data_IF_359917673831
#
_entry.id   IF_359917673831
#
_cell.length_a   1.000
_cell.length_b   1.000
_cell.length_c   1.000
_cell.angle_alpha   90.00
_cell.angle_beta   90.00
_cell.angle_gamma   90.00
#
_symmetry.space_group_name_H-M   'P 1'
#
loop_
_entity.id
_entity.type
_entity.pdbx_description
1 polymer ?
#
# COMPACT_ATOMS: atom_id res chain seq x y z
N UNK A 1 -7.91 53.84 -29.15
CA UNK A 1 -8.41 52.60 -28.91
C UNK A 1 -8.14 51.99 -27.42
N UNK A 2 -9.29 51.95 -26.54
CA UNK A 2 -8.73 51.77 -25.33
C UNK A 2 -8.87 50.20 -25.14
N UNK A 3 -7.95 49.35 -24.50
CA UNK A 3 -7.69 47.55 -24.44
C UNK A 3 -8.09 47.48 -23.02
N UNK A 4 -9.32 47.49 -22.51
CA UNK A 4 -10.32 46.79 -21.43
C UNK A 4 -9.07 45.56 -21.49
N UNK A 5 -8.01 45.44 -20.75
CA UNK A 5 -7.49 44.60 -20.11
C UNK A 5 -8.24 43.74 -19.21
N UNK A 6 -8.87 43.49 -18.98
CA UNK A 6 -10.25 42.48 -18.47
C UNK A 6 -9.38 41.56 -18.08
N UNK A 7 -8.46 41.50 -16.68
CA UNK A 7 -7.57 40.41 -15.67
C UNK A 7 -8.98 39.20 -15.69
N UNK A 8 -8.11 38.42 -16.46
CA UNK A 8 -9.24 37.01 -16.33
C UNK A 8 -9.55 36.80 -14.69
N UNK A 9 -11.08 37.06 -14.65
CA UNK A 9 -11.61 36.42 -13.63
C UNK A 9 -11.24 35.01 -12.69
N UNK A 10 -10.44 35.19 -12.26
CA UNK A 10 -10.45 33.73 -11.63
C UNK A 10 -11.70 33.20 -11.14
N UNK A 11 -11.60 32.17 -11.82
CA UNK A 11 -13.55 31.74 -11.68
C UNK A 11 -13.83 31.17 -10.53
N UNK A 12 -14.20 31.87 -9.51
CA UNK A 12 -14.56 31.96 -8.27
C UNK A 12 -14.99 30.77 -7.92
N UNK A 13 -14.67 29.36 -8.14
CA UNK A 13 -15.07 28.17 -7.81
C UNK A 13 -15.20 28.17 -6.02
N UNK A 14 -16.48 27.62 -5.73
CA UNK A 14 -16.44 27.36 -4.47
C UNK A 14 -15.76 27.08 -3.36
N UNK A 15 -15.39 27.45 -2.40
CA UNK A 15 -14.24 26.91 -1.33
C UNK A 15 -14.67 25.09 -1.08
N UNK A 16 -13.74 24.63 -1.11
CA UNK A 16 -13.66 23.24 -1.20
C UNK A 16 -12.76 22.32 -2.84
N UNK A 17 -13.20 23.20 -4.03
CA UNK A 17 -12.99 22.93 -5.23
C UNK A 17 -11.19 22.14 -5.55
N UNK A 18 -11.61 20.78 -5.63
CA UNK A 18 -10.33 19.71 -5.49
C UNK A 18 -9.01 20.54 -6.36
N UNK A 19 -9.10 21.23 -7.16
CA UNK A 19 -8.46 22.29 -7.83
C UNK A 19 -8.74 23.44 -8.91
N UNK A 20 -8.12 24.05 -9.14
CA UNK A 20 -8.01 25.20 -9.53
C UNK A 20 -9.07 25.05 -11.40
N UNK A 21 -8.37 23.81 -12.22
CA UNK A 21 -8.77 23.28 -13.58
C UNK A 21 -9.49 22.15 -13.28
N UNK A 22 -10.07 22.34 -12.10
CA UNK A 22 -11.71 21.42 -12.41
C UNK A 22 -12.92 22.71 -13.20
N UNK A 23 -13.53 22.01 -13.49
CA UNK A 23 -14.39 23.19 -14.63
C UNK A 23 -15.42 22.96 -13.72
N UNK A 24 -16.98 23.95 -13.89
CA UNK A 24 -17.52 24.33 -12.97
C UNK A 24 -18.65 23.94 -14.26
N UNK A 25 -19.84 23.05 -13.85
CA UNK A 25 -21.24 22.83 -15.34
C UNK A 25 -21.86 24.47 -15.58
N UNK A 26 -22.36 24.41 -16.59
CA UNK A 26 -23.55 25.79 -16.73
C UNK A 26 -24.36 26.20 -15.98
N UNK A 27 -25.09 24.64 -15.35
CA UNK A 27 -26.26 24.85 -14.40
C UNK A 27 -25.33 25.00 -12.99
N UNK A 28 -26.19 26.32 -12.52
CA UNK A 28 -26.66 27.01 -11.10
C UNK A 28 -25.88 25.98 -10.13
N UNK A 29 -26.85 25.26 -10.11
CA UNK A 29 -26.97 24.53 -9.14
C UNK A 29 -25.98 23.10 -8.75
N UNK A 30 -25.56 22.87 -10.11
CA UNK A 30 -24.24 21.49 -10.03
C UNK A 30 -23.01 22.14 -9.84
N UNK A 31 -22.46 21.54 -8.33
CA UNK A 31 -21.32 21.81 -7.86
C UNK A 31 -20.13 20.57 -7.96
N UNK A 32 -20.90 19.75 -9.22
CA UNK A 32 -20.01 18.52 -9.50
C UNK A 32 -18.62 19.24 -10.12
N UNK A 33 -17.23 19.13 -9.71
CA UNK A 33 -16.16 19.33 -10.59
C UNK A 33 -15.55 18.78 -11.42
N UNK A 34 -16.43 19.02 -12.73
CA UNK A 34 -16.05 18.52 -13.73
C UNK A 34 -14.18 18.46 -14.44
N UNK A 35 -13.59 16.99 -14.33
CA UNK A 35 -12.27 16.82 -14.78
C UNK A 35 -11.66 18.22 -15.64
N UNK A 36 -10.21 18.28 -15.55
CA UNK A 36 -9.53 18.69 -16.24
C UNK A 36 -9.29 18.49 -17.95
N UNK A 37 -9.57 19.31 -18.41
CA UNK A 37 -9.98 19.08 -20.12
C UNK A 37 -8.39 19.99 -21.07
N UNK A 38 -7.89 18.92 -21.90
CA UNK A 38 -6.67 19.06 -22.38
C UNK A 38 -7.03 20.11 -23.64
N UNK A 39 -8.41 19.82 -24.29
CA UNK A 39 -8.67 20.49 -25.44
C UNK A 39 -9.96 21.33 -25.30
N UNK A 40 -9.62 22.39 -26.33
CA UNK A 40 -11.05 23.41 -26.26
C UNK A 40 -12.42 22.57 -26.76
N UNK A 41 -13.11 22.89 -26.15
CA UNK A 41 -14.29 22.50 -26.31
C UNK A 41 -16.05 22.57 -25.66
N UNK A 42 -16.85 22.12 -25.73
CA UNK A 42 -18.04 21.96 -24.80
C UNK A 42 -17.95 20.61 -24.60
N UNK A 43 -18.01 19.83 -23.14
CA UNK A 43 -18.40 19.11 -22.99
C UNK A 43 -19.22 18.55 -21.87
N UNK A 44 -19.83 17.60 -21.79
CA UNK A 44 -21.12 17.10 -21.35
C UNK A 44 -20.52 16.92 -19.74
N UNK A 45 -21.26 17.61 -18.29
CA UNK A 45 -21.28 17.35 -16.94
C UNK A 45 -20.94 16.02 -16.42
N UNK A 46 -20.03 15.50 -16.24
CA UNK A 46 -20.17 14.03 -15.38
C UNK A 46 -21.28 14.16 -13.98
N UNK A 47 -21.97 15.23 -13.57
CA UNK A 47 -22.10 15.28 -12.13
C UNK A 47 -23.88 14.67 -12.14
N UNK A 48 -24.21 14.05 -11.24
CA UNK A 48 -25.29 13.35 -10.71
C UNK A 48 -25.79 14.04 -9.15
N UNK A 49 -26.08 15.12 -9.54
CA UNK A 49 -26.91 16.15 -8.29
C UNK A 49 -28.47 15.20 -8.00
N UNK A 50 -28.22 14.90 -6.82
CA UNK A 50 -29.61 13.69 -6.66
C UNK A 50 -30.33 12.73 -7.22
N UNK A 51 -28.68 11.91 -7.87
CA UNK A 51 -29.33 10.77 -8.31
C UNK A 51 -29.38 10.60 -10.06
N UNK A 52 -29.61 11.88 -10.54
CA UNK A 52 -29.95 11.63 -11.64
C UNK A 52 -28.57 12.89 -12.30
N UNK A 53 -28.45 12.28 -13.77
CA UNK A 53 -27.28 12.72 -14.44
C UNK A 53 -27.66 14.54 -14.36
N UNK A 54 -26.41 15.24 -14.33
CA UNK A 54 -26.70 16.85 -14.99
C UNK A 54 -26.53 16.89 -16.41
N UNK A 55 -27.31 17.18 -17.09
CA UNK A 55 -27.42 17.55 -18.56
C UNK A 55 -26.91 18.77 -19.01
N UNK A 56 -26.21 19.86 -18.09
CA UNK A 56 -25.68 20.96 -18.31
C UNK A 56 -24.05 20.67 -18.74
N UNK A 57 -23.72 21.21 -19.48
CA UNK A 57 -22.07 21.56 -20.35
C UNK A 57 -21.43 22.17 -19.65
N UNK A 58 -20.00 22.23 -20.03
CA UNK A 58 -19.12 23.09 -19.61
C UNK A 58 -18.34 23.70 -20.94
N UNK A 59 -18.13 24.94 -20.82
CA UNK A 59 -17.10 25.36 -22.12
C UNK A 59 -15.46 25.21 -21.61
N UNK A 60 -14.49 24.83 -22.61
CA UNK A 60 -13.01 25.37 -22.23
C UNK A 60 -12.85 26.15 -23.50
N UNK A 61 -12.11 27.10 -23.10
CA UNK A 61 -11.13 28.03 -23.86
C UNK A 61 -9.55 27.38 -24.33
N UNK A 62 -9.43 27.54 -25.22
CA UNK A 62 -8.03 27.40 -26.12
C UNK A 62 -6.83 27.22 -24.54
N UNK A 63 -6.80 28.91 -24.21
CA UNK A 63 -6.16 29.45 -23.26
C UNK A 63 -6.04 28.52 -21.77
N UNK A 64 -7.34 27.78 -21.47
CA UNK A 64 -7.22 27.00 -20.30
C UNK A 64 -6.98 25.76 -20.35
N UNK A 65 -6.79 25.34 -21.81
CA UNK A 65 -6.70 23.83 -22.56
C UNK A 65 -5.37 23.72 -22.34
N UNK A 66 -4.57 24.86 -22.32
CA UNK A 66 -2.98 24.82 -22.75
C UNK A 66 -2.26 25.01 -21.36
N UNK A 67 -3.27 25.70 -20.34
CA UNK A 67 -2.94 25.84 -19.11
C UNK A 67 -2.96 24.36 -18.68
N UNK A 68 -4.17 23.64 -18.32
CA UNK A 68 -4.40 22.21 -17.73
C UNK A 68 -3.25 21.04 -18.29
N UNK A 69 -2.72 21.01 -19.81
CA UNK A 69 -2.02 20.65 -20.37
C UNK A 69 -0.80 20.76 -19.34
N UNK A 70 -0.16 22.13 -19.41
CA UNK A 70 1.07 22.47 -18.65
C UNK A 70 0.84 21.69 -17.10
N UNK A 71 0.19 22.19 -16.83
CA UNK A 71 -0.54 21.65 -15.27
C UNK A 71 0.31 20.02 -14.81
N UNK A 72 -0.64 19.22 -15.95
CA UNK A 72 -0.30 17.95 -16.15
C UNK A 72 0.53 17.55 -16.46
N UNK A 73 1.16 18.03 -17.18
CA UNK A 73 2.68 17.61 -17.97
C UNK A 73 3.56 17.75 -16.44
N UNK A 74 3.81 18.73 -15.59
CA UNK A 74 4.19 19.41 -14.45
C UNK A 74 3.88 18.09 -13.22
N UNK A 75 2.73 17.80 -13.37
CA UNK A 75 2.42 16.66 -12.08
C UNK A 75 3.13 15.37 -12.86
N UNK A 76 2.76 15.18 -14.04
CA UNK A 76 3.20 14.03 -14.41
C UNK A 76 5.06 13.79 -13.97
N UNK A 77 5.57 15.04 -14.79
CA UNK A 77 7.25 15.02 -14.39
C UNK A 77 7.26 14.78 -12.66
N UNK A 78 6.89 15.52 -11.68
CA UNK A 78 7.18 15.59 -10.84
C UNK A 78 6.66 14.56 -10.09
N UNK A 79 5.55 13.59 -10.26
CA UNK A 79 5.19 12.04 -10.15
C UNK A 79 6.65 11.49 -9.78
N UNK A 80 6.72 11.25 -11.34
CA UNK A 80 8.15 10.44 -11.94
C UNK A 80 9.41 10.62 -11.02
N UNK A 81 9.89 12.15 -11.06
CA UNK A 81 11.28 12.36 -9.92
C UNK A 81 10.78 11.88 -8.61
N UNK A 82 9.75 11.50 -8.17
CA UNK A 82 9.45 11.21 -6.78
C UNK A 82 9.83 9.76 -6.66
N UNK A 83 8.88 9.17 -7.89
CA UNK A 83 8.95 7.46 -7.62
C UNK A 83 10.51 7.35 -8.00
N UNK A 84 11.21 7.96 -8.70
CA UNK A 84 12.55 7.66 -9.07
C UNK A 84 13.48 7.65 -7.90
N UNK A 85 13.51 8.98 -7.42
CA UNK A 85 14.04 9.14 -5.84
C UNK A 85 13.62 7.73 -4.54
N UNK A 86 12.51 7.32 -4.87
CA UNK A 86 12.04 6.38 -3.54
C UNK A 86 12.73 5.08 -4.35
N UNK A 87 12.86 5.04 -5.05
CA UNK A 87 13.51 3.91 -6.41
C UNK A 87 14.57 3.80 -5.85
N UNK A 88 15.43 5.16 -5.37
CA UNK A 88 17.08 5.27 -5.29
C UNK A 88 17.07 5.18 -4.11
N UNK A 89 16.18 5.44 -3.17
CA UNK A 89 16.30 5.50 -1.39
C UNK A 89 16.45 3.84 -1.61
N UNK A 90 14.97 2.90 -1.90
CA UNK A 90 15.30 1.95 -1.46
C UNK A 90 16.29 0.68 -1.66
N UNK A 91 16.49 0.85 -2.78
CA UNK A 91 17.58 0.46 -3.73
C UNK A 91 19.35 0.75 -2.95
N UNK A 92 19.15 2.22 -2.08
CA UNK A 92 20.56 2.41 -1.62
C UNK A 92 20.33 1.71 -0.20
N UNK A 93 19.15 1.45 0.54
CA UNK A 93 19.28 0.69 1.60
C UNK A 93 19.43 -0.63 1.84
N UNK A 94 18.70 -1.15 0.84
CA UNK A 94 19.26 -2.57 0.49
C UNK A 94 21.00 -2.68 0.07
N UNK A 95 21.02 -1.84 -0.46
CA UNK A 95 22.58 -1.93 -0.26
C UNK A 95 24.00 -1.75 0.91
N UNK A 96 23.10 -1.04 1.57
CA UNK A 96 23.91 -0.74 3.09
C UNK A 96 24.20 -1.98 4.02
N UNK A 97 25.89 -1.82 3.99
CA UNK A 97 26.07 -3.45 4.93
C UNK A 97 25.10 -3.26 6.12
N UNK A 98 24.91 -4.28 6.53
CA UNK A 98 23.85 -4.54 7.54
C UNK A 98 25.36 -4.35 8.67
N UNK A 99 25.18 -3.02 9.54
CA UNK A 99 26.74 -2.93 10.33
C UNK A 99 26.68 -3.63 11.88
N UNK A 100 25.13 -3.89 11.80
CA UNK A 100 24.75 -4.35 13.12
C UNK A 100 25.29 -6.12 13.15
N UNK A 101 24.99 -6.63 11.53
CA UNK A 101 25.72 -7.56 11.33
C UNK A 101 26.99 -7.76 11.85
N UNK A 102 27.76 -6.97 11.69
CA UNK A 102 29.40 -7.14 12.28
C UNK A 102 29.94 -7.19 13.58
N UNK A 103 28.06 -6.41 14.66
CA UNK A 103 28.61 -6.08 15.68
C UNK A 103 28.11 -7.83 16.11
N UNK A 104 26.89 -8.46 15.71
CA UNK A 104 26.66 -9.37 16.29
C UNK A 104 27.99 -10.76 16.23
N UNK A 105 28.53 -10.74 15.10
CA UNK A 105 29.79 -12.21 14.93
C UNK A 105 30.97 -11.54 16.09
N UNK A 106 30.75 -10.88 16.61
CA UNK A 106 31.81 -10.79 17.39
C UNK A 106 31.48 -11.01 19.30
N UNK A 107 30.40 -11.21 19.19
CA UNK A 107 30.09 -11.93 20.64
C UNK A 107 29.65 -12.94 20.71
N UNK A 108 30.44 -13.97 19.80
CA UNK A 108 30.21 -15.10 19.81
C UNK A 108 31.30 -16.08 20.77
N UNK A 109 30.84 -15.83 22.02
CA UNK A 109 32.19 -16.39 22.99
C UNK A 109 32.68 -17.96 22.07
N UNK A 110 33.69 -18.06 22.26
CA UNK A 110 34.45 -18.92 21.52
C UNK A 110 34.75 -20.26 22.21
N UNK A 111 33.36 -20.76 22.93
CA UNK A 111 33.55 -21.85 22.99
C UNK A 111 34.29 -23.06 22.57
N UNK A 112 35.44 -23.50 23.28
CA UNK A 112 36.67 -24.81 22.93
C UNK A 112 35.29 -25.78 23.02
N UNK A 113 35.40 -26.39 21.32
CA UNK A 113 34.56 -27.80 21.28
C UNK A 113 36.45 -28.40 21.13
N UNK A 114 36.96 -28.68 22.02
CA UNK A 114 37.78 -29.38 22.69
C UNK A 114 37.24 -31.27 22.11
N UNK A 115 37.76 -31.86 21.52
CA UNK A 115 37.87 -33.39 21.07
C UNK A 115 37.15 -34.30 20.90
N UNK A 116 36.64 -34.23 19.94
CA UNK A 116 35.81 -35.90 19.56
C UNK A 116 36.82 -36.25 18.52
N UNK A 117 37.99 -36.91 18.53
CA UNK A 117 39.01 -37.94 17.68
C UNK A 117 38.38 -39.35 17.35
N UNK A 118 37.27 -39.64 16.88
CA UNK A 118 36.58 -41.16 16.66
C UNK A 118 35.50 -41.34 15.76
N UNK A 119 35.18 -42.05 14.90
CA UNK A 119 36.45 -43.23 14.01
C UNK A 119 35.71 -43.31 12.93
N UNK A 120 36.70 -44.01 12.09
CA UNK A 120 36.17 -44.35 10.36
C UNK A 120 34.81 -45.77 10.79
N UNK A 121 34.21 -45.66 9.25
CA UNK A 121 33.18 -46.50 9.30
C UNK A 121 32.76 -46.12 7.77
N UNK A 122 33.01 -47.01 7.02
CA UNK A 122 33.24 -47.14 5.51
C UNK A 122 31.38 -47.53 5.83
N UNK A 123 31.05 -47.62 4.59
CA UNK A 123 29.86 -48.14 3.88
C UNK A 123 29.14 -48.95 4.19
N UNK A 124 27.72 -48.85 4.17
CA UNK A 124 26.90 -49.71 3.50
C UNK A 124 25.38 -48.90 3.06
N UNK A 125 25.16 -49.00 1.97
CA UNK A 125 23.87 -48.70 1.49
C UNK A 125 22.61 -49.62 1.57
N UNK A 126 21.04 -49.36 1.07
CA UNK A 126 20.34 -49.57 1.81
C UNK A 126 19.23 -51.10 1.75
N UNK A 127 18.93 -51.29 2.90
CA UNK A 127 17.83 -52.50 2.73
C UNK A 127 16.38 -51.99 3.34
N UNK A 128 15.34 -52.46 1.97
CA UNK A 128 14.05 -52.11 2.41
C UNK A 128 13.26 -53.13 3.28
N UNK A 129 12.09 -53.39 3.72
CA UNK A 129 11.53 -54.46 4.58
C UNK A 129 10.46 -54.50 5.40
N UNK A 130 9.08 -53.92 5.13
CA UNK A 130 7.76 -54.57 5.54
C UNK A 130 7.70 -54.50 7.16
N UNK A 131 6.41 -53.73 7.43
CA UNK A 131 5.10 -54.51 8.27
C UNK A 131 4.75 -55.67 8.36
N UNK A 132 4.36 -56.19 9.10
CA UNK A 132 3.38 -55.49 10.06
C UNK A 132 2.96 -56.55 11.49
N UNK A 133 1.71 -55.81 12.55
CA UNK A 133 1.04 -56.48 13.37
C UNK A 133 1.59 -56.02 14.71
N UNK A 134 0.26 -55.35 14.97
CA UNK A 134 -0.83 -55.95 16.07
C UNK A 134 -0.53 -56.71 17.43
N UNK A 135 -1.31 -56.00 18.82
CA UNK A 135 -2.05 -55.89 19.14
C UNK A 135 -2.23 -55.37 20.65
N UNK A 136 -2.99 -54.64 21.24
CA UNK A 136 -3.95 -54.85 22.51
C UNK A 136 -4.91 -54.09 22.72
N UNK A 137 -6.06 -54.49 22.93
CA UNK A 137 -7.63 -53.58 23.47
C UNK A 137 -7.36 -53.56 25.03
N UNK A 138 -8.06 -52.38 25.46
CA UNK A 138 -8.73 -52.33 26.52
C UNK A 138 -9.65 -50.78 27.23
N UNK A 139 -11.18 -50.92 26.38
CA UNK A 139 -11.85 -50.10 26.94
C UNK A 139 -11.88 -49.89 28.28
N UNK A 140 -12.18 -48.54 28.40
CA UNK A 140 -13.19 -48.06 29.46
C UNK A 140 -13.41 -46.40 29.40
N UNK A 141 -14.55 -45.88 28.57
CA UNK A 141 -15.63 -44.84 28.56
C UNK A 141 -14.60 -43.40 29.24
N UNK A 142 -14.79 -42.52 29.23
CA UNK A 142 -14.86 -41.29 29.40
C UNK A 142 -15.38 -40.17 28.53
N UNK A 143 -16.68 -39.88 27.84
CA UNK A 143 -17.02 -38.68 27.28
C UNK A 143 -16.65 -37.41 27.85
N UNK A 144 -15.27 -36.84 27.55
CA UNK A 144 -14.49 -36.04 27.66
C UNK A 144 -15.20 -35.03 26.30
N UNK A 145 -15.79 -33.93 26.85
CA UNK A 145 -15.90 -32.83 25.86
C UNK A 145 -15.04 -32.39 24.71
N UNK A 146 -15.57 -32.37 23.73
CA UNK A 146 -14.04 -32.05 22.91
C UNK A 146 -14.14 -30.85 23.18
N UNK A 147 -13.34 -30.18 24.09
CA UNK A 147 -12.94 -28.82 24.00
C UNK A 147 -11.91 -28.77 22.34
N UNK A 148 -12.39 -28.03 21.22
CA UNK A 148 -11.70 -27.08 20.17
C UNK A 148 -9.89 -27.24 21.01
N UNK A 149 -9.07 -28.27 20.47
CA UNK A 149 -7.81 -27.92 20.48
C UNK A 149 -7.19 -26.25 20.37
N UNK A 150 -7.58 -25.62 20.33
CA UNK A 150 -6.75 -23.98 20.06
C UNK A 150 -5.33 -24.06 19.57
N UNK A 151 -5.09 -24.20 18.22
CA UNK A 151 -3.62 -24.55 18.09
C UNK A 151 -2.66 -23.49 18.88
N UNK A 152 -2.12 -23.99 19.34
CA UNK A 152 -0.98 -23.45 19.80
C UNK A 152 -0.65 -22.67 19.15
N UNK A 153 -0.42 -21.29 18.90
CA UNK A 153 0.44 -20.34 18.03
C UNK A 153 1.37 -19.93 19.08
N UNK A 154 2.44 -20.94 18.88
CA UNK A 154 3.98 -20.80 19.22
C UNK A 154 4.22 -19.62 18.45
N UNK A 155 4.31 -18.20 19.15
CA UNK A 155 3.81 -16.87 19.24
C UNK A 155 5.73 -16.61 17.95
N UNK A 156 5.29 -16.63 16.57
CA UNK A 156 6.05 -15.73 16.21
C UNK A 156 6.12 -14.23 16.84
N UNK A 157 7.06 -13.86 17.36
CA UNK A 157 7.36 -12.19 17.62
C UNK A 157 6.98 -11.61 15.90
N UNK A 158 6.13 -10.93 15.54
CA UNK A 158 6.53 -10.23 14.81
C UNK A 158 7.91 -9.46 14.40
N UNK A 159 8.69 -8.90 13.28
CA UNK A 159 9.81 -8.64 13.36
C UNK A 159 9.93 -7.22 13.19
N UNK A 160 10.48 -6.39 13.53
CA UNK A 160 10.13 -5.00 13.74
C UNK A 160 10.06 -4.21 12.19
N UNK A 161 10.32 -4.71 11.17
CA UNK A 161 10.15 -4.77 10.09
C UNK A 161 8.69 -4.51 9.14
N UNK A 162 7.99 -5.77 10.36
CA UNK A 162 6.69 -6.04 10.02
C UNK A 162 5.90 -5.41 10.74
N UNK A 163 6.09 -5.17 12.17
CA UNK A 163 5.43 -3.96 12.90
C UNK A 163 5.13 -2.69 12.33
N UNK A 164 6.45 -2.42 11.19
CA UNK A 164 6.29 -1.11 10.75
C UNK A 164 5.62 -0.65 9.28
N UNK A 165 5.55 -1.87 8.52
CA UNK A 165 5.00 -2.52 7.72
C UNK A 165 3.69 -2.67 7.74
N UNK A 166 3.01 -3.13 8.81
CA UNK A 166 1.91 -3.00 9.48
C UNK A 166 1.08 -1.66 9.89
N UNK A 167 2.14 -0.80 10.57
CA UNK A 167 1.76 0.69 10.53
C UNK A 167 1.57 1.35 9.60
N UNK A 168 2.38 1.58 8.81
CA UNK A 168 2.18 2.24 7.68
C UNK A 168 1.02 2.23 6.76
N UNK A 169 0.96 0.65 7.07
CA UNK A 169 -0.89 0.06 6.24
C UNK A 169 -1.52 0.65 6.64
N UNK A 170 -2.08 0.58 8.29
CA UNK A 170 -2.86 1.27 9.53
C UNK A 170 -2.89 2.84 8.71
N UNK A 171 -1.82 3.53 8.92
CA UNK A 171 -2.13 5.11 8.71
C UNK A 171 -2.47 5.65 6.95
N UNK A 172 -2.20 4.22 6.34
CA UNK A 172 -3.13 4.52 5.00
C UNK A 172 -4.22 4.15 4.97
N UNK A 173 -5.04 3.57 5.52
CA UNK A 173 -6.03 3.20 5.74
C UNK A 173 -6.72 4.26 6.73
N UNK A 174 -6.34 4.68 7.36
CA UNK A 174 -7.31 5.75 8.34
C UNK A 174 -7.16 6.96 7.73
N UNK A 175 -6.61 7.01 6.38
CA UNK A 175 -6.60 8.68 5.62
C UNK A 175 -7.88 8.03 4.35
N UNK A 176 -7.50 6.92 3.80
CA UNK A 176 -8.66 6.51 3.04
C UNK A 176 -9.89 6.76 3.55
N UNK A 177 -10.12 5.87 4.49
CA UNK A 177 -11.14 5.92 5.20
C UNK A 177 -11.56 6.24 6.04
N UNK A 178 -11.53 7.33 6.70
CA UNK A 178 -12.02 8.23 7.92
C UNK A 178 -13.34 7.61 8.42
N UNK A 179 -14.45 7.23 7.75
CA UNK A 179 -15.96 6.80 8.43
C UNK A 179 -15.76 5.28 9.22
N UNK A 180 -14.84 4.67 8.91
CA UNK A 180 -14.60 3.69 9.40
C UNK A 180 -13.60 3.84 10.33
N UNK A 181 -13.78 3.37 11.62
CA UNK A 181 -13.00 3.46 13.23
C UNK A 181 -12.36 1.94 12.96
N UNK A 182 -10.91 2.33 12.05
CA UNK A 182 -10.23 0.89 11.92
C UNK A 182 -9.40 1.61 13.63
N UNK A 183 -9.32 0.10 14.33
CA UNK A 183 -8.68 0.24 15.23
C UNK A 183 -7.29 -0.34 15.30
N UNK A 184 -6.22 0.44 15.55
CA UNK A 184 -4.75 -0.02 15.04
C UNK A 184 -4.78 -1.32 16.04
N UNK A 185 -3.60 -2.04 15.17
CA UNK A 185 -3.82 -3.74 15.69
C UNK A 185 -2.79 -4.28 17.12
N UNK A 186 -2.10 -2.90 17.47
CA UNK A 186 -0.98 -3.08 18.52
C UNK A 186 -1.72 -2.67 19.38
#
# INVERSE_FOLDING_TARGET
MIFFSRKPKTSSLPPGWPSPYHNKCSQRDCLFPNSPQTVKGTYQCRGVPGGFFCEGTYKIASSRAQETERYLKEMAMARRTAEEEQRKRTVSEMRRPDMNARRRARDIPEYIAADSRTGLGYGQAPRSGQIPRSTRPSDVKRPQVTSYRRPSNVGHRPSSSQVEAEFMTDQIMMHLYPERQIQPRW
#
